data_IF_256413612407
#
_entry.id   IF_256413612407
#
_cell.length_a   1.000
_cell.length_b   1.000
_cell.length_c   1.000
_cell.angle_alpha   90.00
_cell.angle_beta   90.00
_cell.angle_gamma   90.00
#
_symmetry.space_group_name_H-M   'P 1'
#
loop_
_entity.id
_entity.type
_entity.pdbx_description
1 polymer ?
#
# COMPACT_ATOMS: atom_id res chain seq x y z
N UNK A 1 53.39 39.60 -30.45
CA UNK A 1 52.59 40.66 -30.24
C UNK A 1 52.20 41.10 -31.83
N UNK A 2 51.32 42.35 -32.21
CA UNK A 2 50.75 42.41 -33.49
C UNK A 2 50.59 41.48 -34.43
N UNK A 3 49.66 42.09 -35.73
CA UNK A 3 49.15 43.07 -36.41
C UNK A 3 50.30 43.52 -37.50
N UNK A 4 49.67 43.70 -38.20
CA UNK A 4 48.77 44.19 -39.66
C UNK A 4 49.24 43.72 -40.88
N UNK A 5 47.75 43.30 -41.44
CA UNK A 5 47.86 43.60 -43.61
C UNK A 5 47.25 42.51 -44.01
N UNK A 6 46.06 41.92 -45.07
CA UNK A 6 45.84 43.04 -46.13
C UNK A 6 46.49 43.01 -47.19
N UNK A 7 45.63 43.00 -48.26
CA UNK A 7 44.50 43.30 -49.34
C UNK A 7 44.25 42.37 -50.45
N UNK A 8 42.75 42.29 -50.68
CA UNK A 8 42.67 42.36 -52.38
C UNK A 8 42.60 40.90 -52.91
N UNK A 9 41.72 40.36 -54.14
CA UNK A 9 40.63 41.20 -54.41
C UNK A 9 39.40 39.96 -54.91
N UNK A 10 37.84 41.09 -54.76
CA UNK A 10 36.89 40.52 -55.73
C UNK A 10 36.79 39.50 -56.48
N UNK A 11 35.31 38.87 -57.06
CA UNK A 11 34.15 39.37 -57.22
C UNK A 11 33.10 38.27 -55.84
N UNK A 12 31.90 38.19 -55.45
CA UNK A 12 30.81 39.15 -56.55
C UNK A 12 29.52 39.60 -55.55
N UNK A 13 28.21 39.74 -56.16
CA UNK A 13 26.82 39.90 -55.21
C UNK A 13 26.03 40.13 -56.78
N UNK A 14 24.62 40.11 -56.58
CA UNK A 14 23.79 40.69 -55.32
C UNK A 14 22.89 39.34 -55.17
N UNK A 15 21.50 39.71 -54.39
CA UNK A 15 20.84 40.84 -54.12
C UNK A 15 20.02 40.21 -52.92
N UNK A 16 18.88 40.92 -51.76
CA UNK A 16 18.87 42.27 -51.53
C UNK A 16 18.27 42.98 -50.38
N UNK A 17 18.59 43.93 -49.69
CA UNK A 17 18.66 44.14 -47.82
C UNK A 17 16.80 44.91 -48.58
N UNK A 18 15.94 44.59 -47.25
CA UNK A 18 15.58 45.18 -46.31
C UNK A 18 14.90 44.86 -44.95
N UNK A 19 15.32 45.80 -44.22
CA UNK A 19 14.41 45.92 -42.74
C UNK A 19 13.42 47.07 -41.98
N UNK A 20 12.34 47.14 -42.06
CA UNK A 20 11.55 48.08 -40.88
C UNK A 20 11.74 47.77 -39.46
N UNK A 21 12.65 48.64 -38.84
CA UNK A 21 11.84 48.27 -36.99
C UNK A 21 10.91 49.52 -36.76
N UNK A 22 10.34 49.15 -36.00
CA UNK A 22 9.61 49.54 -35.24
C UNK A 22 9.10 49.15 -33.58
N UNK A 23 9.33 49.75 -32.74
CA UNK A 23 9.83 49.39 -31.12
C UNK A 23 8.60 49.34 -30.15
N UNK A 24 8.13 48.53 -29.60
CA UNK A 24 8.09 48.65 -28.07
C UNK A 24 8.61 47.62 -27.32
N UNK A 25 9.36 48.45 -26.28
CA UNK A 25 10.24 47.66 -25.05
C UNK A 25 8.84 47.18 -23.90
N UNK A 26 9.64 46.59 -22.51
CA UNK A 26 8.84 45.84 -21.80
C UNK A 26 9.08 44.32 -22.20
N UNK A 27 9.58 42.83 -21.69
CA UNK A 27 9.86 42.83 -20.50
C UNK A 27 8.72 42.77 -19.09
N UNK A 28 8.36 41.44 -18.53
CA UNK A 28 7.42 40.94 -17.64
C UNK A 28 5.92 40.53 -18.58
N UNK A 29 5.94 39.77 -19.00
CA UNK A 29 4.73 39.01 -18.39
C UNK A 29 4.97 37.42 -18.04
N UNK A 30 5.52 37.40 -17.02
CA UNK A 30 5.44 35.55 -16.55
C UNK A 30 3.81 36.41 -15.59
N UNK A 31 3.37 35.44 -16.01
CA UNK A 31 2.17 35.11 -15.68
C UNK A 31 2.23 34.24 -14.26
N UNK A 32 1.84 34.90 -13.45
CA UNK A 32 1.36 34.59 -11.79
C UNK A 32 1.10 33.52 -11.65
N UNK A 33 1.99 32.11 -11.54
CA UNK A 33 1.39 31.27 -10.88
C UNK A 33 1.65 31.66 -9.57
N UNK A 34 0.32 32.04 -8.67
CA UNK A 34 0.31 32.51 -7.84
C UNK A 34 0.46 31.10 -6.55
N UNK A 35 1.86 31.32 -5.90
CA UNK A 35 2.25 30.48 -5.05
C UNK A 35 1.44 31.26 -3.49
N UNK A 36 -0.07 30.77 -3.65
CA UNK A 36 -0.77 30.52 -2.53
C UNK A 36 -0.30 29.25 -1.82
N UNK A 37 0.40 30.45 -0.51
CA UNK A 37 1.25 30.06 0.40
C UNK A 37 0.90 28.43 0.71
N UNK A 38 1.85 27.76 1.63
CA UNK A 38 2.12 27.06 3.03
C UNK A 38 1.31 27.30 3.75
N UNK A 39 -0.14 27.52 3.82
CA UNK A 39 -0.88 27.76 4.77
C UNK A 39 -0.84 26.33 5.38
N UNK A 40 0.22 26.73 6.61
CA UNK A 40 0.32 26.15 7.94
C UNK A 40 -0.93 25.10 8.45
N UNK A 41 -1.68 24.49 7.47
CA UNK A 41 -2.71 23.38 8.53
C UNK A 41 -2.35 22.95 9.67
N UNK A 42 -2.33 23.74 11.03
CA UNK A 42 -3.06 23.63 11.88
C UNK A 42 -4.48 23.50 12.29
N UNK A 43 -5.31 22.48 11.07
CA UNK A 43 -6.45 21.74 11.08
C UNK A 43 -6.51 21.27 12.19
N UNK A 44 -7.60 21.35 12.62
CA UNK A 44 -8.02 20.41 14.28
C UNK A 44 -8.09 18.96 13.39
N UNK A 45 -7.35 17.96 14.37
CA UNK A 45 -7.87 16.65 13.98
C UNK A 45 -8.65 16.39 14.05
N UNK A 46 -9.87 16.93 13.28
CA UNK A 46 -11.38 15.98 13.66
C UNK A 46 -10.94 14.79 12.71
N UNK A 47 -10.71 13.66 13.05
CA UNK A 47 -11.13 12.31 12.41
C UNK A 47 -12.60 12.62 11.33
N UNK A 48 -11.70 12.89 10.05
CA UNK A 48 -12.54 13.10 8.50
C UNK A 48 -12.88 11.20 8.42
N UNK A 49 -14.31 10.78 9.48
CA UNK A 49 -14.84 9.93 8.67
C UNK A 49 -15.45 9.44 7.60
N UNK A 50 -14.40 8.44 6.44
CA UNK A 50 -14.94 8.22 5.39
C UNK A 50 -16.17 8.69 4.78
N UNK A 51 -16.74 9.24 3.80
CA UNK A 51 -17.50 9.88 2.94
C UNK A 51 -18.07 8.86 2.18
N UNK A 52 -18.83 8.16 3.22
CA UNK A 52 -19.57 6.64 2.42
C UNK A 52 -20.59 7.49 1.65
N UNK A 53 -20.74 7.59 0.26
CA UNK A 53 -21.56 7.59 -0.81
C UNK A 53 -22.38 7.15 -1.38
N UNK A 54 -24.27 7.71 -0.40
CA UNK A 54 -24.95 6.59 -0.04
C UNK A 54 -25.39 5.62 -1.25
N UNK A 55 -24.33 5.94 -2.49
CA UNK A 55 -25.34 5.21 -3.95
C UNK A 55 -24.05 4.34 -4.38
N UNK A 56 -23.28 3.96 -3.57
CA UNK A 56 -22.41 2.42 -3.89
C UNK A 56 -22.80 1.53 -3.49
N UNK A 57 -23.08 0.03 -4.45
CA UNK A 57 -23.96 -0.85 -4.82
C UNK A 57 -22.84 -1.67 -4.55
N UNK A 58 -21.73 -1.62 -4.07
CA UNK A 58 -20.51 -2.38 -4.25
C UNK A 58 -20.11 -2.36 -2.43
N UNK A 59 -20.05 -3.57 -2.13
CA UNK A 59 -19.29 -3.91 -0.81
C UNK A 59 -17.61 -3.24 -0.65
N UNK A 60 -17.63 -2.55 0.02
CA UNK A 60 -16.44 -1.70 0.59
C UNK A 60 -15.71 -2.27 1.52
N UNK A 61 -15.10 -3.56 1.41
CA UNK A 61 -14.71 -4.17 2.26
C UNK A 61 -13.47 -3.73 3.20
N UNK A 62 -12.21 -2.56 2.43
CA UNK A 62 -11.76 -2.31 3.03
C UNK A 62 -11.63 -0.80 3.97
N UNK A 63 -12.78 -0.05 3.57
CA UNK A 63 -13.84 1.39 4.35
C UNK A 63 -14.81 0.95 4.96
N UNK A 64 -14.94 1.19 6.76
CA UNK A 64 -15.62 0.74 7.37
C UNK A 64 -15.49 1.77 8.87
N UNK A 65 -15.49 0.66 9.54
CA UNK A 65 -15.31 0.90 11.09
C UNK A 65 -15.48 -0.33 12.58
N UNK A 66 -14.59 -0.37 13.16
CA UNK A 66 -14.40 -0.87 14.35
C UNK A 66 -15.88 -1.04 15.05
N UNK A 67 -16.74 -1.70 15.38
CA UNK A 67 -17.44 -2.17 16.30
C UNK A 67 -17.74 -3.15 17.71
N UNK A 68 -18.20 -3.06 18.33
CA UNK A 68 -18.21 -3.83 19.64
C UNK A 68 -19.19 -4.74 18.77
N UNK A 69 -18.99 -6.21 19.42
CA UNK A 69 -19.56 -7.37 18.93
C UNK A 69 -19.49 -8.29 20.80
N UNK A 70 -20.07 -8.68 21.02
CA UNK A 70 -20.27 -9.06 22.36
C UNK A 70 -19.83 -10.72 22.39
N UNK A 71 -20.25 -11.64 21.04
CA UNK A 71 -19.93 -12.62 20.96
C UNK A 71 -18.32 -13.14 20.05
N UNK A 72 -17.69 -12.35 20.17
CA UNK A 72 -16.13 -12.10 20.36
C UNK A 72 -15.32 -12.55 21.34
N UNK A 73 -14.11 -12.92 21.16
CA UNK A 73 -13.21 -13.19 20.53
C UNK A 73 -13.90 -14.62 20.35
N UNK A 74 -13.24 -14.99 18.66
CA UNK A 74 -13.74 -16.16 17.76
C UNK A 74 -13.04 -17.11 18.58
N UNK A 75 -11.84 -16.92 18.75
CA UNK A 75 -10.91 -18.44 19.52
C UNK A 75 -10.49 -17.62 21.21
N UNK A 76 -10.47 -18.58 22.07
CA UNK A 76 -9.53 -17.85 23.11
C UNK A 76 -7.91 -18.28 23.18
N UNK A 77 -7.21 -17.25 23.55
CA UNK A 77 -5.44 -17.29 23.09
C UNK A 77 -5.16 -18.74 23.91
N UNK A 78 -5.78 -18.79 25.23
CA UNK A 78 -4.93 -19.57 26.91
C UNK A 78 -5.98 -21.32 26.14
N UNK A 79 -6.30 -21.20 25.46
CA UNK A 79 -7.12 -22.51 25.55
C UNK A 79 -6.91 -22.89 23.81
N UNK A 80 -5.75 -22.62 22.95
CA UNK A 80 -5.09 -22.10 21.72
C UNK A 80 -3.90 -22.99 21.48
N UNK A 81 -3.45 -24.50 21.89
CA UNK A 81 -1.99 -24.58 21.60
C UNK A 81 -0.86 -24.51 20.56
N UNK A 82 -1.78 -23.93 19.67
CA UNK A 82 -0.69 -23.42 18.48
C UNK A 82 -0.68 -21.91 18.20
N UNK A 83 -0.97 -21.11 19.12
CA UNK A 83 -0.61 -19.69 19.45
C UNK A 83 0.72 -20.02 20.08
N UNK A 84 1.86 -19.18 19.73
CA UNK A 84 2.84 -18.67 20.64
C UNK A 84 2.34 -18.09 21.63
N UNK A 85 3.01 -18.60 23.02
CA UNK A 85 2.94 -17.29 24.15
C UNK A 85 3.04 -15.74 24.05
N UNK A 86 3.90 -15.74 23.36
CA UNK A 86 4.01 -14.18 23.05
C UNK A 86 2.42 -13.38 22.15
N UNK A 87 1.61 -14.00 21.51
CA UNK A 87 0.88 -13.07 21.25
C UNK A 87 -0.65 -13.28 22.60
N UNK A 88 -0.25 -13.68 23.61
CA UNK A 88 -1.18 -14.08 24.19
C UNK A 88 -1.35 -12.77 25.54
N UNK A 89 -1.87 -11.53 25.25
CA UNK A 89 -1.27 -10.40 25.93
C UNK A 89 -1.72 -10.37 27.27
N UNK A 90 -3.02 -10.90 27.74
CA UNK A 90 -3.49 -11.74 28.93
C UNK A 90 -2.65 -12.81 30.06
N UNK A 91 -1.91 -13.71 29.17
CA UNK A 91 -0.80 -14.27 29.85
C UNK A 91 0.07 -13.56 30.60
N UNK A 92 0.37 -12.39 29.61
CA UNK A 92 1.53 -11.59 30.24
C UNK A 92 0.88 -10.31 31.21
N UNK A 93 -0.14 -10.73 31.62
CA UNK A 93 -1.01 -9.29 33.07
C UNK A 93 -1.36 -8.47 32.31
N UNK A 94 -1.82 -7.99 30.68
CA UNK A 94 -2.82 -7.16 30.58
C UNK A 94 -4.27 -7.33 30.81
N UNK A 95 -4.59 -6.03 31.86
CA UNK A 95 -6.00 -6.48 32.63
C UNK A 95 -7.32 -6.16 31.50
N UNK A 96 -7.20 -5.46 30.54
CA UNK A 96 -8.38 -5.15 29.54
C UNK A 96 -8.59 -6.27 28.86
N UNK A 97 -9.92 -6.28 28.13
CA UNK A 97 -9.82 -7.13 27.20
C UNK A 97 -11.20 -6.50 26.14
N UNK A 98 -11.46 -5.97 26.32
CA UNK A 98 -12.69 -4.90 25.12
C UNK A 98 -11.83 -4.97 23.61
N UNK A 99 -10.53 -4.71 23.38
CA UNK A 99 -9.97 -5.07 22.31
C UNK A 99 -10.40 -6.28 21.61
N UNK A 100 -10.54 -7.08 22.64
CA UNK A 100 -10.46 -8.47 21.81
C UNK A 100 -12.28 -8.59 21.61
N UNK A 101 -13.36 -7.78 22.15
CA UNK A 101 -14.39 -7.33 21.30
C UNK A 101 -14.81 -6.39 20.46
N UNK A 102 -13.30 -6.37 19.62
CA UNK A 102 -13.85 -5.32 18.09
C UNK A 102 -14.05 -6.23 17.31
N UNK A 103 -14.83 -6.00 16.38
CA UNK A 103 -15.09 -6.85 14.63
C UNK A 103 -15.02 -5.46 14.06
N UNK A 104 -14.50 -5.89 12.66
CA UNK A 104 -14.62 -4.93 11.29
C UNK A 104 -15.56 -4.83 10.94
N UNK A 105 -16.67 -3.54 10.48
CA UNK A 105 -17.62 -3.64 9.36
C UNK A 105 -17.42 -2.69 8.33
N UNK A 106 -17.34 -3.51 7.34
CA UNK A 106 -17.24 -2.54 6.19
C UNK A 106 -18.45 -1.62 5.67
N UNK A 107 -18.59 -0.66 4.82
CA UNK A 107 -19.38 -0.11 4.40
C UNK A 107 -20.39 -0.80 3.16
N UNK A 108 -21.53 -0.34 3.22
CA UNK A 108 -22.60 -0.97 2.15
C UNK A 108 -22.49 -2.93 2.20
N UNK A 109 -21.82 -3.32 3.13
CA UNK A 109 -22.00 -4.84 3.28
C UNK A 109 -21.89 -5.08 4.60
N UNK A 110 -22.29 -6.54 4.80
CA UNK A 110 -21.72 -7.13 6.10
C UNK A 110 -21.07 -8.24 5.83
N UNK A 111 -20.05 -8.17 6.54
CA UNK A 111 -19.10 -9.80 6.72
C UNK A 111 -19.79 -10.74 7.17
N UNK A 112 -19.95 -12.44 6.60
CA UNK A 112 -20.43 -13.73 7.12
C UNK A 112 -19.35 -13.78 8.21
N UNK A 113 -19.96 -14.90 9.29
CA UNK A 113 -19.31 -15.02 10.49
C UNK A 113 -19.26 -16.63 9.87
N UNK A 114 -17.83 -17.20 9.94
CA UNK A 114 -18.02 -18.42 9.85
C UNK A 114 -17.12 -18.84 10.62
N UNK A 115 -17.51 -19.04 12.28
CA UNK A 115 -16.88 -19.16 13.29
C UNK A 115 -15.98 -20.67 13.87
N UNK A 116 -16.42 -21.72 12.44
CA UNK A 116 -15.69 -23.41 12.34
C UNK A 116 -15.36 -23.56 10.86
N UNK A 117 -14.34 -24.10 10.52
CA UNK A 117 -14.28 -24.43 9.16
C UNK A 117 -14.76 -25.49 8.56
N UNK A 118 -15.84 -26.00 9.42
CA UNK A 118 -16.18 -27.62 9.12
C UNK A 118 -17.86 -27.65 9.43
N UNK A 119 -18.40 -27.82 8.96
CA UNK A 119 -19.90 -28.42 8.98
C UNK A 119 -20.67 -28.61 10.38
N UNK A 120 -21.58 -27.97 10.48
CA UNK A 120 -22.23 -28.09 11.57
C UNK A 120 -23.50 -28.98 10.96
N UNK A 121 -24.14 -29.81 11.49
CA UNK A 121 -25.44 -30.87 11.04
C UNK A 121 -26.65 -31.01 12.54
N UNK A 122 -27.50 -31.23 12.07
CA UNK A 122 -28.58 -31.66 13.43
C UNK A 122 -28.86 -32.63 13.29
N UNK A 123 -28.58 -33.79 14.17
CA UNK A 123 -28.67 -35.30 14.03
C UNK A 123 -29.57 -35.49 15.55
N UNK A 124 -31.30 -35.49 15.05
CA UNK A 124 -32.04 -35.81 16.02
C UNK A 124 -31.59 -34.41 17.20
N UNK A 125 -31.69 -33.46 16.73
CA UNK A 125 -32.11 -32.71 17.42
C UNK A 125 -30.60 -31.72 17.87
N UNK A 126 -29.54 -32.55 18.05
CA UNK A 126 -28.53 -32.00 18.74
C UNK A 126 -27.66 -31.60 17.65
N UNK A 127 -27.03 -30.72 17.49
CA UNK A 127 -26.20 -30.00 16.48
C UNK A 127 -24.88 -31.27 16.95
N UNK A 128 -24.15 -32.03 15.60
CA UNK A 128 -23.07 -32.51 15.39
C UNK A 128 -22.07 -31.73 14.73
N UNK A 129 -21.10 -31.36 15.44
CA UNK A 129 -20.03 -30.71 14.28
C UNK A 129 -18.60 -32.00 13.59
N UNK A 130 -18.71 -32.35 12.41
CA UNK A 130 -18.74 -33.07 11.22
C UNK A 130 -17.20 -32.91 11.60
N UNK A 131 -16.02 -33.94 12.61
CA UNK A 131 -14.50 -33.80 12.82
C UNK A 131 -14.12 -34.66 11.39
N UNK A 132 -14.72 -35.72 10.75
CA UNK A 132 -13.89 -36.13 9.79
C UNK A 132 -14.39 -35.67 8.17
N UNK A 133 -15.31 -34.88 7.90
CA UNK A 133 -16.12 -34.06 6.53
C UNK A 133 -15.44 -32.38 6.95
N UNK A 134 -14.05 -32.05 6.55
CA UNK A 134 -13.56 -31.26 6.25
C UNK A 134 -13.10 -30.87 4.25
N UNK A 135 -13.92 -31.62 3.75
CA UNK A 135 -14.46 -31.29 2.48
C UNK A 135 -14.00 -29.88 2.01
N UNK A 136 -14.31 -28.43 2.91
CA UNK A 136 -14.23 -27.07 2.70
C UNK A 136 -12.59 -27.27 2.59
N UNK A 137 -11.37 -27.74 3.00
CA UNK A 137 -10.37 -27.22 3.19
C UNK A 137 -9.38 -28.56 3.40
N UNK A 138 -9.36 -29.81 3.14
CA UNK A 138 -8.51 -31.02 3.36
C UNK A 138 -7.22 -31.26 2.62
N UNK A 139 -7.93 -30.53 1.12
CA UNK A 139 -6.40 -30.51 -0.11
C UNK A 139 -5.69 -29.33 -0.19
N UNK A 140 -6.03 -27.62 0.71
CA UNK A 140 -5.08 -26.74 0.42
C UNK A 140 -4.24 -27.07 0.36
N UNK A 141 -2.93 -27.50 0.59
CA UNK A 141 -2.11 -27.62 0.83
C UNK A 141 -0.67 -27.48 -0.17
N UNK A 142 -1.64 -28.37 -1.60
CA UNK A 142 -0.85 -28.45 -2.59
C UNK A 142 -1.59 -27.65 -3.69
N UNK A 143 -1.00 -27.46 -4.94
CA UNK A 143 -1.62 -26.42 -6.11
C UNK A 143 -2.17 -25.56 -5.77
N UNK A 144 -2.03 -24.79 -4.37
CA UNK A 144 -2.38 -23.68 -3.77
C UNK A 144 -3.17 -22.38 -4.87
N UNK A 145 -4.65 -22.56 -4.25
CA UNK A 145 -5.71 -21.62 -5.32
C UNK A 145 -5.69 -20.33 -4.55
N UNK A 146 -4.60 -19.89 -3.34
CA UNK A 146 -4.43 -18.40 -2.61
C UNK A 146 -3.65 -18.47 -2.31
N UNK A 147 -2.24 -17.59 -2.95
CA UNK A 147 -1.42 -16.64 -2.55
C UNK A 147 -1.31 -15.57 -1.71
N UNK A 148 -0.88 -15.38 -0.68
CA UNK A 148 -1.23 -13.91 0.48
C UNK A 148 0.26 -13.52 0.59
N UNK A 149 0.54 -12.68 -0.09
CA UNK A 149 2.17 -11.86 0.10
C UNK A 149 1.87 -10.78 1.21
N UNK A 150 2.99 -10.21 2.26
CA UNK A 150 3.06 -9.07 2.65
C UNK A 150 4.22 -8.35 2.77
N UNK A 151 4.32 -7.37 2.85
CA UNK A 151 5.44 -6.65 3.31
C UNK A 151 4.94 -5.33 3.48
N UNK A 152 5.89 -4.29 4.16
CA UNK A 152 5.97 -3.18 4.56
C UNK A 152 7.47 -2.67 5.66
N UNK A 153 7.08 -3.24 7.01
CA UNK A 153 7.69 -2.91 7.97
C UNK A 153 9.45 -2.81 7.72
N UNK A 154 9.70 -3.51 7.65
CA UNK A 154 11.25 -4.16 7.43
C UNK A 154 11.85 -2.95 6.52
N UNK A 155 10.87 -2.50 5.06
CA UNK A 155 11.13 -1.56 4.49
C UNK A 155 11.88 0.26 5.69
N UNK A 156 11.31 -0.48 6.06
CA UNK A 156 11.48 1.30 7.27
C UNK A 156 12.11 1.34 8.04
N UNK A 157 13.24 0.18 8.67
CA UNK A 157 14.39 -0.15 9.33
C UNK A 157 15.55 0.66 9.41
N UNK A 158 16.19 1.26 10.06
CA UNK A 158 17.36 2.32 10.18
C UNK A 158 18.48 1.58 11.08
N UNK A 159 19.73 1.96 10.82
CA UNK A 159 20.60 1.27 12.28
C UNK A 159 21.11 0.09 11.92
N UNK A 160 21.40 -0.58 13.10
CA UNK A 160 21.44 -1.77 13.28
C UNK A 160 20.13 -2.67 13.28
N UNK A 161 18.97 -2.22 12.74
CA UNK A 161 18.14 -3.24 12.57
C UNK A 161 17.62 -3.05 10.68
N UNK A 162 18.87 -2.58 9.90
CA UNK A 162 18.44 -2.24 8.28
C UNK A 162 19.02 -3.66 7.86
N UNK A 163 18.58 -3.86 7.19
CA UNK A 163 18.95 -5.49 6.81
C UNK A 163 20.29 -5.73 5.64
N UNK A 164 20.58 -4.70 4.95
CA UNK A 164 20.97 -4.46 3.53
C UNK A 164 22.26 -3.28 4.24
N UNK A 165 22.85 -2.95 3.44
CA UNK A 165 24.03 -2.36 2.96
C UNK A 165 24.06 -1.36 2.04
N UNK A 166 23.74 -1.82 0.94
CA UNK A 166 23.14 -0.87 -0.41
C UNK A 166 22.25 -1.55 -1.44
N UNK A 167 21.29 -0.85 -1.90
CA UNK A 167 20.07 -1.07 -2.96
C UNK A 167 20.49 -0.47 -4.52
N UNK A 168 20.38 -1.97 -4.99
CA UNK A 168 20.56 -1.86 -6.38
C UNK A 168 19.27 -1.31 -7.30
N UNK A 169 19.44 -0.48 -8.17
CA UNK A 169 18.39 -0.27 -9.14
C UNK A 169 18.97 0.31 -10.22
N UNK A 170 18.26 0.02 -11.66
CA UNK A 170 19.10 0.30 -12.90
C UNK A 170 20.53 -0.20 -13.46
N UNK A 171 21.10 -1.21 -12.50
CA UNK A 171 22.77 -1.22 -13.01
C UNK A 171 23.10 -0.49 -11.58
N UNK A 172 22.70 0.37 -11.47
CA UNK A 172 23.08 0.99 -10.60
C UNK A 172 23.82 0.92 -8.64
N UNK A 173 24.23 0.65 -7.76
CA UNK A 173 24.42 0.61 -6.65
C UNK A 173 23.81 2.31 -6.09
N UNK A 174 23.64 2.22 -4.31
CA UNK A 174 22.98 3.18 -3.99
C UNK A 174 22.95 2.65 -2.71
N UNK A 175 24.14 4.26 -1.79
CA UNK A 175 23.99 3.58 -0.36
C UNK A 175 22.49 3.70 0.49
N UNK A 176 21.65 4.52 -0.16
CA UNK A 176 20.62 4.51 0.25
C UNK A 176 19.63 4.97 -0.86
N UNK A 177 18.23 4.78 -0.34
CA UNK A 177 16.95 5.11 -1.19
C UNK A 177 16.00 5.75 -0.43
N UNK A 178 14.82 6.61 -0.90
CA UNK A 178 13.86 6.81 -0.49
C UNK A 178 13.08 5.33 -0.08
N UNK A 179 12.31 5.27 0.87
CA UNK A 179 11.66 4.05 1.29
C UNK A 179 10.50 3.74 0.65
N UNK A 180 9.98 4.79 0.09
CA UNK A 180 8.53 4.56 -0.65
C UNK A 180 8.79 4.39 -2.09
N UNK A 181 9.86 4.97 -2.86
CA UNK A 181 10.21 4.90 -3.88
C UNK A 181 11.26 2.89 -4.07
N UNK A 182 11.75 2.88 -2.98
CA UNK A 182 12.38 1.34 -3.28
C UNK A 182 11.34 0.57 -3.57
N UNK A 183 10.00 0.73 -2.11
CA UNK A 183 9.27 -0.32 -1.93
C UNK A 183 8.23 -0.44 -3.19
N UNK A 184 8.15 0.66 -4.50
CA UNK A 184 7.49 1.28 -4.94
C UNK A 184 8.26 0.21 -6.49
N UNK A 185 9.65 0.26 -6.29
CA UNK A 185 10.75 -0.59 -6.71
C UNK A 185 10.25 -1.94 -7.09
N UNK A 186 10.17 -2.59 -5.50
CA UNK A 186 10.18 -3.78 -4.92
C UNK A 186 9.04 -4.58 -5.23
N UNK A 187 7.84 -3.79 -5.27
CA UNK A 187 6.39 -4.22 -5.65
C UNK A 187 5.95 -4.47 -6.89
N UNK A 188 6.52 -3.52 -8.17
CA UNK A 188 6.55 -3.10 -9.43
C UNK A 188 7.49 -4.61 -9.71
N UNK A 189 8.26 -5.10 -9.02
CA UNK A 189 9.33 -6.59 -9.46
C UNK A 189 8.56 -7.27 -9.54
N UNK A 190 8.19 -7.73 -7.79
CA UNK A 190 6.97 -8.83 -7.64
C UNK A 190 5.97 -8.82 -8.37
N UNK A 191 5.22 -7.72 -8.83
CA UNK A 191 4.17 -7.97 -9.72
C UNK A 191 4.49 -8.21 -10.78
N UNK A 192 4.83 -7.50 -11.72
CA UNK A 192 5.60 -8.63 -13.07
C UNK A 192 6.16 -9.87 -13.00
N UNK A 193 6.74 -10.62 -11.71
CA UNK A 193 7.34 -12.30 -11.73
C UNK A 193 5.33 -12.45 -11.37
N UNK A 194 4.79 -12.07 -10.75
CA UNK A 194 3.05 -12.89 -10.41
C UNK A 194 2.87 -13.08 -11.62
N UNK A 195 2.65 -11.62 -11.97
CA UNK A 195 2.14 -11.81 -13.58
C UNK A 195 2.55 -12.49 -14.75
N UNK A 196 3.71 -13.05 -14.82
CA UNK A 196 4.32 -13.68 -15.58
C UNK A 196 4.71 -15.29 -15.08
N UNK A 197 4.33 -15.93 -14.07
CA UNK A 197 4.14 -16.74 -13.01
C UNK A 197 2.93 -17.54 -12.82
N UNK A 198 2.23 -16.77 -12.40
CA UNK A 198 1.06 -17.24 -11.82
C UNK A 198 -0.58 -17.75 -12.63
N UNK A 199 -1.06 -18.38 -12.76
CA UNK A 199 -2.27 -18.60 -13.54
C UNK A 199 -3.38 -18.56 -12.38
N UNK A 200 -4.12 -17.50 -12.98
CA UNK A 200 -4.75 -16.62 -12.30
C UNK A 200 -6.36 -17.48 -12.34
N UNK A 201 -6.49 -18.39 -13.10
CA UNK A 201 -7.45 -18.96 -13.48
C UNK A 201 -8.15 -20.36 -12.26
N UNK A 202 -6.26 -20.80 -11.67
CA UNK A 202 -6.32 -21.30 -10.27
C UNK A 202 -5.94 -20.64 -9.05
N UNK A 203 -5.25 -19.86 -9.20
CA UNK A 203 -4.46 -19.30 -7.78
C UNK A 203 -5.27 -17.63 -7.97
N UNK A 204 -5.68 -17.22 -7.03
CA UNK A 204 -6.01 -15.83 -6.20
C UNK A 204 -4.92 -15.29 -5.60
N UNK A 205 -4.90 -14.62 -5.78
CA UNK A 205 -3.29 -13.38 -4.95
C UNK A 205 -3.87 -11.93 -4.57
N UNK A 206 -3.23 -12.71 -2.95
CA UNK A 206 -3.52 -11.27 -1.96
C UNK A 206 -2.60 -10.35 -1.85
N UNK A 207 -2.63 -9.17 -1.38
CA UNK A 207 -1.66 -8.31 -1.12
C UNK A 207 -1.83 -7.94 0.41
N UNK A 208 -1.38 -7.81 1.68
CA UNK A 208 -1.66 -7.52 2.75
C UNK A 208 -0.93 -6.35 2.83
N UNK A 209 -1.58 -5.15 3.39
CA UNK A 209 -0.95 -3.56 2.90
C UNK A 209 -0.49 -3.86 4.20
N UNK A 210 0.65 -2.33 5.04
CA UNK A 210 1.48 -2.55 5.86
C UNK A 210 0.69 -2.75 7.08
N UNK A 211 0.96 -3.31 7.72
CA UNK A 211 0.69 -3.13 9.40
C UNK A 211 1.49 -1.99 9.88
N UNK A 212 0.40 -1.09 10.48
CA UNK A 212 0.53 0.24 10.91
C UNK A 212 1.93 0.11 12.62
N UNK A 213 2.76 0.22 12.58
CA UNK A 213 3.35 0.28 14.32
C UNK A 213 2.02 1.79 14.90
N UNK A 214 2.68 1.51 16.39
CA UNK A 214 2.02 2.54 17.34
C UNK A 214 2.96 3.17 18.20
N UNK A 215 4.44 3.38 17.88
CA UNK A 215 4.90 3.99 18.59
C UNK A 215 5.22 5.10 18.32
N UNK A 216 5.60 6.25 19.29
CA UNK A 216 5.52 7.92 18.77
C UNK A 216 7.06 8.50 19.01
#
# INVERSE_FOLDING_TARGET
MALLGFQSSRRAFPYLLTILFLSCGQIHRASSVLLSGLKNHHGNHHQRKPLVHPNQTTCALFMGAWVRDDSYPVYQSSACPIVDPQFNCQMYGRPDSDYLKLRWQPANCELPRAPYLVDIDSVQGKRVLKLDDVSGNGNAWRDVDVLSFNTGHWWSHKGALQGWDYMQSGGSLYQDMDRLVALERGLRTWARWVDANVDYSRTRVFFQSISPTHYK
#
